data_IF_438510784353
#
_entry.id   IF_438510784353
#
_cell.length_a   1.000
_cell.length_b   1.000
_cell.length_c   1.000
_cell.angle_alpha   90.00
_cell.angle_beta   90.00
_cell.angle_gamma   90.00
#
_symmetry.space_group_name_H-M   'P 1'
#
loop_
_entity.id
_entity.type
_entity.pdbx_description
1 polymer ?
#
# COMPACT_ATOMS: atom_id res chain seq x y z
N UNK A 1 -4.04 36.81 -17.64
CA UNK A 1 -3.18 35.85 -18.55
C UNK A 1 -3.44 34.61 -17.78
N UNK A 2 -4.25 33.64 -18.73
CA UNK A 2 -4.66 32.26 -18.70
C UNK A 2 -3.85 31.02 -18.16
N UNK A 3 -3.99 30.36 -16.73
CA UNK A 3 -3.60 29.11 -16.64
C UNK A 3 -4.02 28.16 -17.58
N UNK A 4 -3.76 27.55 -18.17
CA UNK A 4 -4.72 26.49 -18.83
C UNK A 4 -4.02 25.12 -19.49
N UNK A 5 -3.28 25.03 -17.95
CA UNK A 5 -2.16 23.25 -18.20
C UNK A 5 -2.84 22.61 -16.58
N UNK A 6 -3.62 22.10 -16.80
CA UNK A 6 -4.34 21.31 -15.58
C UNK A 6 -5.06 20.30 -16.24
N UNK A 7 -4.33 19.72 -17.11
CA UNK A 7 -5.23 18.41 -17.80
C UNK A 7 -4.70 17.16 -18.58
N UNK A 8 -3.27 17.42 -18.35
CA UNK A 8 -2.43 16.31 -19.20
C UNK A 8 -1.79 15.62 -18.44
N UNK A 9 -2.22 14.16 -18.20
CA UNK A 9 -1.69 13.37 -17.38
C UNK A 9 -0.19 13.02 -18.06
N UNK A 10 0.92 12.95 -17.24
CA UNK A 10 2.13 13.05 -17.96
C UNK A 10 2.17 11.43 -17.77
N UNK A 11 2.44 10.39 -18.28
CA UNK A 11 3.13 9.23 -18.13
C UNK A 11 4.61 8.91 -18.18
N UNK A 12 5.18 9.26 -16.67
CA UNK A 12 6.48 8.70 -17.09
C UNK A 12 6.83 7.99 -16.73
N UNK A 13 7.85 7.08 -17.20
CA UNK A 13 8.25 5.29 -17.01
C UNK A 13 9.70 5.66 -17.31
N UNK A 14 10.19 5.35 -15.75
CA UNK A 14 11.36 5.33 -15.49
C UNK A 14 12.47 3.84 -15.71
N UNK A 15 13.50 4.21 -17.00
CA UNK A 15 14.47 3.11 -17.10
C UNK A 15 15.15 2.79 -16.11
N UNK A 16 15.02 2.25 -15.59
CA UNK A 16 15.98 1.66 -14.72
C UNK A 16 17.95 1.63 -14.85
N UNK A 17 17.95 1.29 -16.60
CA UNK A 17 19.15 1.37 -16.41
C UNK A 17 20.07 2.09 -17.35
N UNK A 18 19.06 3.22 -17.17
CA UNK A 18 19.18 4.67 -17.83
C UNK A 18 20.38 5.50 -17.34
N UNK A 19 21.29 6.00 -17.67
CA UNK A 19 22.59 6.23 -16.47
C UNK A 19 22.29 7.56 -16.06
N UNK A 20 22.47 8.24 -14.66
CA UNK A 20 22.23 9.85 -14.44
C UNK A 20 23.45 10.74 -15.38
N UNK A 21 22.41 11.71 -15.79
CA UNK A 21 22.67 12.47 -16.29
C UNK A 21 24.14 13.92 -15.52
N UNK A 22 24.73 14.61 -16.13
CA UNK A 22 25.99 15.06 -15.71
C UNK A 22 25.51 16.32 -14.67
N UNK A 23 24.15 16.63 -15.15
CA UNK A 23 23.73 17.37 -14.45
C UNK A 23 22.44 16.92 -12.96
N UNK A 24 22.32 15.42 -13.08
CA UNK A 24 21.55 14.54 -12.06
C UNK A 24 22.66 14.59 -10.75
N UNK A 25 23.74 14.40 -11.50
CA UNK A 25 25.39 14.25 -10.46
C UNK A 25 25.26 15.08 -9.63
N UNK A 26 25.34 16.46 -10.78
CA UNK A 26 25.42 17.44 -9.68
C UNK A 26 24.69 17.67 -8.94
N UNK A 27 23.16 17.65 -9.27
CA UNK A 27 22.47 17.93 -8.14
C UNK A 27 22.62 17.03 -6.98
N UNK A 28 22.37 15.89 -7.22
CA UNK A 28 23.03 14.78 -5.89
C UNK A 28 23.78 15.47 -5.35
N UNK A 29 25.25 15.47 -5.63
CA UNK A 29 25.87 16.02 -4.70
C UNK A 29 25.92 17.47 -3.91
N UNK A 30 25.23 18.16 -4.87
CA UNK A 30 24.92 19.56 -3.79
C UNK A 30 23.97 18.77 -2.72
N UNK A 31 23.05 18.23 -3.36
CA UNK A 31 22.07 17.57 -2.19
C UNK A 31 22.55 16.77 -0.39
N UNK A 32 23.78 16.07 -0.93
CA UNK A 32 24.61 14.87 -0.42
C UNK A 32 25.52 16.18 0.85
N UNK A 33 25.95 16.92 0.31
CA UNK A 33 26.63 18.59 1.18
C UNK A 33 25.61 19.40 1.81
N UNK A 34 24.27 19.08 1.54
CA UNK A 34 23.50 20.20 2.15
C UNK A 34 22.69 19.60 3.53
N UNK A 35 22.40 20.25 4.82
CA UNK A 35 22.68 20.18 6.08
C UNK A 35 20.97 20.27 5.99
N UNK A 36 20.70 19.49 7.32
CA UNK A 36 19.33 19.03 7.33
C UNK A 36 18.70 20.28 8.28
N UNK A 37 19.13 21.42 8.81
CA UNK A 37 18.61 22.74 9.00
C UNK A 37 18.19 23.79 7.98
N UNK A 38 19.05 23.32 6.61
CA UNK A 38 18.53 23.78 5.68
C UNK A 38 17.52 22.93 4.61
N UNK A 39 16.69 22.12 4.78
CA UNK A 39 15.60 21.53 4.42
C UNK A 39 14.78 22.38 4.30
N UNK A 40 13.81 22.81 3.87
CA UNK A 40 12.18 23.57 4.00
C UNK A 40 11.25 22.59 4.07
N UNK A 41 11.07 22.57 5.22
CA UNK A 41 9.42 21.37 5.40
C UNK A 41 8.18 22.35 5.82
N UNK A 42 8.05 23.49 5.09
CA UNK A 42 6.88 24.42 5.88
C UNK A 42 5.98 24.05 5.38
N UNK A 43 5.84 22.86 4.13
CA UNK A 43 4.88 22.76 3.27
C UNK A 43 3.99 21.14 3.57
N UNK A 44 4.85 20.66 4.23
CA UNK A 44 4.40 19.52 4.80
C UNK A 44 4.26 19.43 6.54
N UNK A 45 3.11 18.57 6.74
CA UNK A 45 2.77 18.31 8.44
C UNK A 45 3.85 17.35 9.24
N UNK A 46 4.52 18.12 10.20
CA UNK A 46 5.15 17.34 11.26
C UNK A 46 4.66 15.62 11.29
N UNK A 47 5.69 14.47 10.81
CA UNK A 47 5.12 13.25 11.65
C UNK A 47 4.95 13.03 13.33
N UNK A 48 4.10 12.41 13.68
CA UNK A 48 3.83 12.37 14.74
C UNK A 48 4.82 11.10 15.63
N UNK A 49 5.13 11.51 17.02
CA UNK A 49 6.11 10.56 17.65
C UNK A 49 6.05 8.94 17.40
N UNK A 50 4.57 8.54 17.31
CA UNK A 50 4.03 7.14 17.19
C UNK A 50 3.68 6.63 15.97
N UNK A 51 4.30 7.56 15.02
CA UNK A 51 4.08 7.04 13.56
C UNK A 51 4.40 5.68 12.97
N UNK A 52 3.44 4.91 12.88
CA UNK A 52 4.00 3.73 12.72
C UNK A 52 3.83 3.62 10.86
N UNK A 53 5.01 3.30 10.41
CA UNK A 53 5.52 3.33 8.83
C UNK A 53 4.82 1.96 8.62
N UNK A 54 3.67 1.75 7.95
CA UNK A 54 2.88 0.64 7.24
C UNK A 54 3.10 1.12 5.41
N UNK A 55 3.80 -0.20 5.15
CA UNK A 55 3.15 -0.32 3.82
C UNK A 55 2.07 -0.72 3.33
N UNK A 56 0.98 0.45 2.49
CA UNK A 56 -0.30 0.28 2.14
C UNK A 56 -0.37 -0.79 1.07
N UNK A 57 -1.20 -1.76 1.57
CA UNK A 57 -1.80 -3.29 0.85
C UNK A 57 -0.42 -3.97 0.95
N UNK A 58 0.51 -4.15 1.72
CA UNK A 58 1.25 -5.53 2.12
C UNK A 58 -0.20 -6.43 2.81
N UNK A 59 -0.08 -7.15 2.43
CA UNK A 59 -0.62 -8.43 3.29
C UNK A 59 -0.30 -8.98 3.86
N UNK A 60 -0.90 -9.46 5.36
CA UNK A 60 -0.25 -10.11 5.90
C UNK A 60 0.43 -11.52 5.72
N UNK A 61 1.35 -11.37 5.79
CA UNK A 61 2.15 -12.66 5.05
C UNK A 61 1.18 -13.83 4.44
N UNK A 62 1.27 -14.04 3.47
CA UNK A 62 0.48 -15.44 3.16
C UNK A 62 0.95 -16.57 3.90
N UNK A 63 2.54 -16.60 4.41
CA UNK A 63 2.73 -17.68 5.49
C UNK A 63 1.38 -17.78 6.57
N UNK A 64 0.63 -17.09 6.88
CA UNK A 64 -0.25 -17.16 7.98
C UNK A 64 -1.71 -18.13 7.53
N UNK A 65 -1.80 -18.72 5.90
CA UNK A 65 -2.93 -19.01 5.46
C UNK A 65 -2.63 -20.50 5.52
N UNK A 66 -3.06 -21.43 6.22
CA UNK A 66 -2.89 -22.82 6.29
C UNK A 66 -4.48 -23.79 5.30
N UNK A 67 -3.62 -23.89 3.96
CA UNK A 67 -4.43 -24.75 2.86
C UNK A 67 -4.98 -26.24 3.71
N UNK A 68 -6.27 -26.36 4.09
CA UNK A 68 -6.95 -27.77 4.79
C UNK A 68 -8.08 -27.40 3.95
N UNK A 69 -8.56 -28.53 3.73
CA UNK A 69 -10.01 -29.42 3.02
C UNK A 69 -11.16 -29.50 4.28
N UNK A 70 -12.26 -27.84 3.82
CA UNK A 70 -13.16 -27.63 4.72
C UNK A 70 -14.45 -28.08 3.66
N UNK A 71 -15.37 -28.95 4.39
CA UNK A 71 -16.93 -28.88 3.64
C UNK A 71 -17.19 -27.95 3.86
N UNK A 72 -18.36 -27.03 3.23
CA UNK A 72 -19.20 -25.45 3.47
C UNK A 72 -20.52 -26.14 2.63
N UNK A 73 -21.53 -25.96 3.24
CA UNK A 73 -22.99 -26.25 2.47
C UNK A 73 -23.13 -25.36 1.14
N UNK A 74 -23.50 -26.33 0.28
CA UNK A 74 -23.46 -25.50 -0.92
C UNK A 74 -24.08 -24.30 -1.00
N UNK A 75 -25.05 -23.81 -0.61
CA UNK A 75 -26.23 -22.45 -0.88
C UNK A 75 -24.99 -21.57 -0.30
N UNK A 76 -24.19 -22.11 1.03
CA UNK A 76 -23.19 -21.10 1.26
C UNK A 76 -22.31 -20.86 0.21
N UNK A 77 -21.19 -21.88 -0.55
CA UNK A 77 -20.65 -21.77 -1.16
C UNK A 77 -21.33 -21.34 -2.47
N UNK A 78 -22.25 -21.12 -2.99
CA UNK A 78 -22.68 -20.62 -4.09
C UNK A 78 -23.37 -18.72 -3.75
N UNK A 79 -23.82 -18.52 -2.71
CA UNK A 79 -23.47 -17.16 -1.79
C UNK A 79 -22.11 -16.41 -2.30
N UNK A 80 -21.16 -16.84 -1.75
CA UNK A 80 -19.69 -16.46 -1.86
C UNK A 80 -19.13 -16.46 -3.20
N UNK A 81 -19.17 -17.24 -4.37
CA UNK A 81 -19.13 -17.78 -5.36
C UNK A 81 -19.86 -16.29 -6.50
N UNK A 82 -21.13 -16.26 -6.20
CA UNK A 82 -21.73 -15.03 -6.72
C UNK A 82 -20.91 -13.72 -6.86
N UNK A 83 -20.24 -13.38 -5.90
CA UNK A 83 -19.73 -12.00 -5.44
C UNK A 83 -18.31 -11.88 -6.30
N UNK A 84 -17.63 -13.11 -7.07
CA UNK A 84 -16.88 -12.88 -7.84
C UNK A 84 -15.55 -13.70 -7.71
N UNK A 85 -14.67 -13.63 -7.96
CA UNK A 85 -12.89 -14.25 -7.75
C UNK A 85 -12.39 -14.50 -6.56
N UNK A 86 -12.68 -13.74 -5.93
CA UNK A 86 -12.21 -13.90 -4.47
C UNK A 86 -12.97 -14.31 -3.04
N UNK A 87 -13.83 -15.16 -3.68
CA UNK A 87 -15.03 -15.86 -2.64
C UNK A 87 -13.96 -16.61 -1.12
N UNK A 88 -13.32 -17.15 -1.59
CA UNK A 88 -12.43 -18.10 -0.71
C UNK A 88 -11.30 -16.46 0.53
N UNK A 89 -11.09 -15.66 0.01
CA UNK A 89 -10.74 -14.85 0.88
C UNK A 89 -11.91 -13.91 1.58
N UNK A 90 -13.22 -14.02 0.57
CA UNK A 90 -14.42 -13.40 2.00
C UNK A 90 -14.42 -14.13 2.84
N UNK A 91 -14.72 -15.69 2.50
CA UNK A 91 -15.04 -16.92 3.39
C UNK A 91 -14.16 -16.80 4.95
N UNK A 92 -12.81 -16.57 4.36
CA UNK A 92 -11.85 -16.49 5.44
C UNK A 92 -11.88 -15.05 6.24
N UNK A 93 -12.13 -13.76 5.46
CA UNK A 93 -12.89 -12.44 6.22
C UNK A 93 -13.81 -12.69 7.17
N UNK A 94 -14.60 -13.60 6.70
CA UNK A 94 -16.09 -13.28 7.85
C UNK A 94 -15.37 -14.45 8.96
N UNK A 95 -14.74 -15.30 8.58
CA UNK A 95 -14.31 -16.28 9.85
C UNK A 95 -13.48 -15.43 10.88
N UNK A 96 -12.53 -14.60 9.85
CA UNK A 96 -11.37 -13.87 11.17
C UNK A 96 -12.51 -12.61 11.64
N UNK A 97 -13.82 -12.32 11.40
CA UNK A 97 -14.47 -11.48 12.26
C UNK A 97 -15.45 -11.94 13.44
N UNK A 98 -15.70 -13.30 13.00
CA UNK A 98 -16.82 -13.90 13.97
C UNK A 98 -15.33 -14.19 14.63
N UNK A 99 -14.55 -14.88 14.77
CA UNK A 99 -13.34 -14.81 15.70
C UNK A 99 -13.08 -14.37 16.71
N UNK A 100 -12.58 -12.76 16.05
CA UNK A 100 -12.40 -11.60 16.85
C UNK A 100 -13.28 -11.21 17.57
N UNK A 101 -14.80 -11.46 17.45
CA UNK A 101 -16.01 -10.82 17.81
C UNK A 101 -15.97 -12.17 19.41
N UNK A 102 -15.64 -13.03 19.27
CA UNK A 102 -15.19 -13.82 20.42
C UNK A 102 -14.60 -14.25 21.28
N UNK A 103 -13.32 -13.56 20.71
CA UNK A 103 -12.00 -13.40 21.55
C UNK A 103 -11.99 -12.19 22.28
N UNK A 104 -12.64 -11.37 21.99
CA UNK A 104 -12.67 -10.09 22.46
C UNK A 104 -13.60 -9.75 24.29
N UNK A 105 -14.13 -11.30 24.38
CA UNK A 105 -15.18 -11.80 25.56
C UNK A 105 -14.60 -12.29 26.71
N UNK A 106 -13.68 -12.10 27.03
CA UNK A 106 -12.44 -13.14 27.88
C UNK A 106 -11.87 -11.94 28.58
#
# INVERSE_FOLDING_TARGET
MSNATTGKTVRFTLDPNTPLSADDKAALARLAVMSDSEIDCSDIPRSPADAEWTRPGVPLSAENKRQITLRLDADVLDYFRHAGSRYQTRINQVLRAYMQAHLGKR
#
